data_IF_216802648050
#
_entry.id   IF_216802648050
#
_cell.length_a   1.000
_cell.length_b   1.000
_cell.length_c   1.000
_cell.angle_alpha   90.00
_cell.angle_beta   90.00
_cell.angle_gamma   90.00
#
_symmetry.space_group_name_H-M   'P 1'
#
loop_
_entity.id
_entity.type
_entity.pdbx_description
1 polymer ?
#
# COMPACT_ATOMS: atom_id res chain seq x y z
N UNK A 1 21.30 3.79 1.35
CA UNK A 1 19.52 4.36 0.75
C UNK A 1 19.88 5.48 1.01
N UNK A 2 19.71 6.27 -0.13
CA UNK A 2 19.91 7.57 -0.04
C UNK A 2 18.86 8.74 0.04
N UNK A 3 17.53 8.19 0.09
CA UNK A 3 16.80 8.66 1.05
C UNK A 3 16.90 8.55 2.45
N UNK A 4 17.40 9.70 3.44
CA UNK A 4 17.89 9.15 4.67
C UNK A 4 15.98 9.73 5.55
N UNK A 5 16.43 9.21 7.09
CA UNK A 5 15.73 9.86 7.73
C UNK A 5 15.86 11.16 7.87
N UNK A 6 16.69 12.24 7.80
CA UNK A 6 16.63 13.71 7.70
C UNK A 6 16.25 14.04 6.59
N UNK A 7 16.47 13.49 5.51
CA UNK A 7 15.72 13.81 4.19
C UNK A 7 13.83 13.91 4.54
N UNK A 8 13.99 12.40 4.83
CA UNK A 8 12.37 12.59 5.07
C UNK A 8 11.93 13.30 5.75
N UNK A 9 12.52 14.05 7.08
CA UNK A 9 11.84 15.18 8.03
C UNK A 9 11.86 16.72 6.82
N UNK A 10 12.63 17.05 6.17
CA UNK A 10 12.29 17.78 5.62
C UNK A 10 11.31 18.03 4.71
N UNK A 11 10.54 16.97 4.63
CA UNK A 11 9.15 17.30 3.56
C UNK A 11 7.79 16.80 4.12
N UNK A 12 8.00 16.76 5.88
CA UNK A 12 7.05 16.73 7.05
C UNK A 12 6.35 18.05 7.12
N UNK A 13 5.32 18.66 7.00
CA UNK A 13 4.48 19.44 7.48
C UNK A 13 3.24 19.32 8.12
N UNK A 14 2.60 20.33 9.17
CA UNK A 14 1.23 20.14 8.98
C UNK A 14 0.19 20.60 8.39
N UNK A 15 -0.57 19.27 7.90
CA UNK A 15 -1.57 19.30 6.98
C UNK A 15 -2.85 18.96 7.90
N UNK A 16 -3.89 20.01 7.45
CA UNK A 16 -5.63 19.47 8.47
C UNK A 16 -5.85 18.35 8.05
N UNK A 17 -6.30 17.76 8.40
CA UNK A 17 -7.14 16.45 8.21
C UNK A 17 -8.84 17.46 8.07
N UNK A 18 -9.15 17.22 5.79
CA UNK A 18 -10.20 17.65 5.22
C UNK A 18 -11.22 16.85 5.78
N UNK A 19 -11.17 15.73 6.37
CA UNK A 19 -11.99 14.79 6.47
C UNK A 19 -12.21 13.52 5.49
N UNK A 20 -13.31 13.07 5.20
CA UNK A 20 -13.59 12.07 4.04
C UNK A 20 -13.32 12.66 2.61
N UNK A 21 -13.33 11.56 1.65
CA UNK A 21 -12.90 12.28 0.16
C UNK A 21 -14.40 12.90 -0.59
N UNK A 22 -14.42 13.78 -1.09
CA UNK A 22 -15.52 14.31 -1.68
C UNK A 22 -16.18 13.20 -2.73
N UNK A 23 -17.24 13.58 -2.76
CA UNK A 23 -18.12 12.51 -3.68
C UNK A 23 -18.10 10.78 -3.48
N UNK A 24 -17.24 10.66 -2.46
CA UNK A 24 -17.09 9.13 -2.43
C UNK A 24 -18.50 8.78 -1.08
N UNK A 25 -18.21 7.41 -1.39
CA UNK A 25 -19.63 6.99 -0.54
C UNK A 25 -18.75 5.77 0.44
N UNK A 26 -18.83 6.21 2.10
CA UNK A 26 -18.22 5.31 2.93
C UNK A 26 -18.97 4.13 3.10
N UNK A 27 -18.60 2.90 3.31
CA UNK A 27 -19.07 1.98 4.00
C UNK A 27 -19.69 1.94 5.05
N UNK A 28 -20.98 1.56 5.08
CA UNK A 28 -21.44 1.81 6.70
C UNK A 28 -21.15 0.35 7.34
N UNK A 29 -21.32 0.69 8.96
CA UNK A 29 -21.14 -0.81 9.51
C UNK A 29 -21.38 -2.07 8.94
N UNK A 30 -22.69 -2.31 9.04
CA UNK A 30 -23.36 -3.61 8.27
C UNK A 30 -22.28 -3.83 6.87
N UNK A 31 -22.41 -3.08 6.03
CA UNK A 31 -22.05 -2.98 4.50
C UNK A 31 -20.65 -4.04 4.91
N UNK A 32 -19.67 -3.22 5.91
CA UNK A 32 -18.76 -3.58 5.74
C UNK A 32 -17.72 -4.83 6.66
N UNK A 33 -19.22 -5.23 7.35
CA UNK A 33 -19.77 -6.79 8.74
C UNK A 33 -19.78 -7.56 7.65
N UNK A 34 -20.74 -6.97 6.45
CA UNK A 34 -21.22 -8.18 5.09
C UNK A 34 -20.36 -8.36 4.46
N UNK A 35 -19.03 -7.58 4.20
CA UNK A 35 -17.96 -7.73 3.26
C UNK A 35 -16.96 -8.18 4.49
N UNK A 36 -16.80 -8.24 5.24
CA UNK A 36 -15.54 -9.02 6.18
C UNK A 36 -16.36 -10.88 6.29
N UNK A 37 -17.40 -10.91 6.13
CA UNK A 37 -17.97 -12.05 6.20
C UNK A 37 -18.09 -12.98 4.78
N UNK A 38 -18.31 -11.79 4.12
CA UNK A 38 -18.30 -12.40 2.61
C UNK A 38 -16.70 -13.19 2.30
N UNK A 39 -15.45 -12.26 2.62
CA UNK A 39 -14.23 -12.81 2.65
C UNK A 39 -14.03 -14.14 3.49
N UNK A 40 -14.07 -13.99 4.31
CA UNK A 40 -14.09 -15.26 5.62
C UNK A 40 -14.80 -16.23 5.35
N UNK A 41 -15.80 -15.91 4.55
CA UNK A 41 -16.37 -17.15 4.01
C UNK A 41 -15.61 -18.27 2.92
N UNK A 42 -15.00 -17.02 2.07
CA UNK A 42 -14.20 -17.01 0.83
C UNK A 42 -13.26 -17.93 1.32
N UNK A 43 -12.34 -17.99 2.80
CA UNK A 43 -11.65 -18.59 2.77
C UNK A 43 -12.00 -20.38 3.24
N UNK A 44 -12.99 -20.22 3.89
CA UNK A 44 -13.51 -21.72 4.24
C UNK A 44 -12.87 -22.06 5.83
N UNK A 45 -12.46 -23.46 5.65
CA UNK A 45 -11.20 -23.94 6.62
C UNK A 45 -10.19 -23.71 6.35
N UNK A 46 -9.20 -22.99 5.15
CA UNK A 46 -8.40 -22.49 4.90
C UNK A 46 -7.86 -21.36 5.66
N UNK A 47 -6.54 -21.20 6.07
CA UNK A 47 -5.60 -20.25 7.11
C UNK A 47 -5.91 -18.90 5.82
N UNK A 48 -6.03 -17.96 6.30
CA UNK A 48 -5.94 -16.38 5.68
C UNK A 48 -4.62 -16.20 5.55
N UNK A 49 -4.19 -15.77 4.56
CA UNK A 49 -2.73 -14.84 4.05
C UNK A 49 -3.35 -13.89 3.72
N UNK A 50 -2.68 -12.79 4.18
CA UNK A 50 -2.57 -11.87 3.40
C UNK A 50 -1.27 -11.36 2.87
N UNK A 51 -1.11 -10.74 1.10
CA UNK A 51 0.02 -10.30 1.11
C UNK A 51 0.38 -8.63 1.01
N UNK A 52 1.17 -8.11 1.80
CA UNK A 52 1.83 -6.81 2.02
C UNK A 52 2.99 -6.68 1.14
N UNK A 53 2.96 -5.56 0.16
CA UNK A 53 3.96 -5.13 -0.72
C UNK A 53 4.02 -3.33 -0.30
N UNK A 54 3.40 -3.32 0.52
CA UNK A 54 3.50 -1.87 0.84
C UNK A 54 3.17 -1.35 2.21
N UNK A 55 2.18 -0.55 2.72
CA UNK A 55 2.81 0.31 4.36
C UNK A 55 2.22 -1.17 4.95
N UNK A 56 1.20 -2.44 4.94
CA UNK A 56 1.43 -3.50 5.91
C UNK A 56 2.50 -4.39 5.85
N UNK A 57 3.54 -4.37 5.50
CA UNK A 57 5.01 -4.49 5.41
C UNK A 57 5.73 -3.86 7.08
N UNK A 58 5.13 -2.99 7.53
CA UNK A 58 5.47 -1.91 8.81
C UNK A 58 4.71 -1.38 8.97
N UNK A 59 3.39 -1.25 8.76
CA UNK A 59 2.29 -0.80 10.20
C UNK A 59 1.40 -1.91 9.13
N UNK A 60 1.16 -3.24 9.97
CA UNK A 60 -0.21 -4.37 9.65
C UNK A 60 -0.95 -3.89 10.83
N UNK A 61 -1.99 -3.92 10.54
CA UNK A 61 -3.79 -4.07 11.20
C UNK A 61 -4.17 -5.14 11.61
N UNK A 62 -2.96 -6.11 11.65
CA UNK A 62 -3.89 -7.98 11.98
C UNK A 62 -2.57 -8.20 12.25
N UNK A 63 -3.04 -9.60 13.41
CA UNK A 63 -2.00 -9.73 14.07
C UNK A 63 -1.69 -11.34 13.46
N UNK A 64 -0.27 -11.41 13.02
CA UNK A 64 -0.02 -12.66 12.19
C UNK A 64 1.15 -13.48 13.04
N UNK A 65 0.58 -14.96 13.08
CA UNK A 65 1.19 -15.77 13.42
C UNK A 65 2.64 -16.12 12.67
N UNK A 66 2.45 -16.25 11.37
CA UNK A 66 3.96 -16.55 10.67
C UNK A 66 3.81 -15.65 9.52
N UNK A 67 5.22 -15.43 8.94
CA UNK A 67 5.12 -14.97 7.63
C UNK A 67 6.33 -15.14 6.66
N UNK A 68 6.03 -15.53 5.18
CA UNK A 68 7.18 -15.65 4.06
C UNK A 68 6.83 -14.73 2.92
N UNK A 69 8.53 -14.69 2.67
CA UNK A 69 8.35 -13.97 1.80
C UNK A 69 7.92 -14.71 0.30
N UNK A 70 7.03 -13.81 -0.41
CA UNK A 70 6.30 -14.30 -1.79
C UNK A 70 6.50 -13.44 -3.17
N UNK A 71 6.53 -13.87 -4.45
CA UNK A 71 6.17 -13.32 -5.65
C UNK A 71 4.85 -13.28 -5.70
N UNK A 72 4.39 -12.13 -5.76
CA UNK A 72 2.95 -11.93 -7.59
C UNK A 72 3.69 -12.23 -8.66
N UNK A 73 3.22 -13.42 -9.14
CA UNK A 73 3.57 -13.13 -10.57
C UNK A 73 2.31 -12.63 -11.68
N UNK A 74 2.81 -11.65 -12.53
CA UNK A 74 1.62 -10.94 -13.05
C UNK A 74 1.12 -9.34 -12.43
N UNK A 75 1.97 -9.10 -11.93
CA UNK A 75 1.60 -8.19 -11.00
C UNK A 75 3.01 -7.45 -10.75
N UNK A 76 3.27 -6.11 -10.63
CA UNK A 76 3.96 -5.18 -10.35
C UNK A 76 3.15 -3.89 -9.20
N UNK A 77 4.01 -3.40 -8.53
CA UNK A 77 3.74 -2.59 -7.66
C UNK A 77 3.91 -0.92 -8.02
N UNK A 78 3.38 -0.04 -8.13
CA UNK A 78 3.58 1.17 -8.64
C UNK A 78 2.95 2.31 -8.29
N UNK A 79 3.38 3.21 -7.90
CA UNK A 79 2.97 4.84 -7.38
C UNK A 79 1.89 5.33 -8.07
N UNK A 80 0.56 4.95 -8.22
CA UNK A 80 -0.07 5.26 -9.61
C UNK A 80 -1.52 6.03 -9.14
N UNK A 81 -1.80 5.91 -7.52
CA UNK A 81 -2.80 6.11 -7.15
C UNK A 81 -2.91 7.81 -6.44
N UNK A 82 -3.75 8.30 -7.47
CA UNK A 82 -3.80 9.74 -6.95
C UNK A 82 -4.51 10.24 -5.39
N UNK A 83 -3.06 10.91 -4.31
CA UNK A 83 -4.65 11.26 -3.36
C UNK A 83 -4.20 12.72 -3.00
N UNK A 84 -5.37 13.46 -3.21
CA UNK A 84 -5.76 14.66 -2.56
C UNK A 84 -5.87 14.98 -1.21
N UNK A 85 -5.41 13.29 -0.01
CA UNK A 85 -6.12 13.59 1.87
C UNK A 85 -5.01 12.26 1.34
N UNK A 86 -4.88 12.46 2.82
CA UNK A 86 -3.85 11.64 3.68
C UNK A 86 -2.23 11.41 3.58
N UNK A 87 -1.41 11.56 2.50
CA UNK A 87 -0.11 11.35 2.36
C UNK A 87 0.38 12.87 1.43
N UNK A 88 -1.40 13.40 1.00
CA UNK A 88 -0.70 14.89 -0.27
C UNK A 88 -2.18 15.43 0.10
N UNK A 89 -2.03 16.95 -0.37
CA UNK A 89 -3.05 17.91 -0.15
C UNK A 89 -3.78 18.37 -1.15
N UNK A 90 -5.30 19.33 -0.94
CA UNK A 90 -5.83 19.88 -2.36
C UNK A 90 -4.40 20.71 -3.03
N UNK A 91 -3.33 21.35 -2.69
CA UNK A 91 -2.61 22.07 -3.54
C UNK A 91 -1.63 21.11 -4.10
N UNK A 92 -0.92 19.70 -3.10
CA UNK A 92 -0.29 19.42 -3.57
C UNK A 92 -0.67 17.27 -3.68
N UNK A 93 -0.47 17.19 -4.61
CA UNK A 93 -1.16 15.97 -5.22
C UNK A 93 -0.10 14.63 -4.70
N UNK A 94 -0.59 13.73 -3.86
CA UNK A 94 0.06 12.56 -2.94
C UNK A 94 -0.06 11.67 -4.31
N UNK A 95 0.64 10.42 -4.43
CA UNK A 95 0.79 8.84 -4.88
C UNK A 95 0.65 8.07 -3.45
N UNK A 96 -0.44 6.87 -4.17
CA UNK A 96 -0.08 5.74 -3.12
C UNK A 96 -0.21 4.74 -4.00
N UNK A 97 1.00 3.55 -3.42
CA UNK A 97 0.96 2.45 -4.01
C UNK A 97 -0.06 1.80 -4.41
N UNK A 98 -0.14 0.77 -5.42
CA UNK A 98 -1.14 -0.32 -5.81
C UNK A 98 -0.14 -1.59 -6.49
N UNK A 99 -0.82 -2.33 -6.37
CA UNK A 99 -0.47 -3.37 -7.83
C UNK A 99 -1.21 -3.44 -8.58
N UNK A 100 -0.25 -3.43 -9.65
CA UNK A 100 -0.87 -3.02 -11.64
C UNK A 100 -0.22 -4.30 -12.07
N UNK A 101 -1.42 -4.67 -13.07
CA UNK A 101 -1.14 -5.80 -13.65
C UNK A 101 0.32 -5.79 -14.82
N UNK A 102 0.88 -7.14 -14.71
CA UNK A 102 1.99 -7.49 -15.64
C UNK A 102 3.45 -7.54 -14.88
N UNK A 103 4.33 -8.25 -15.06
CA UNK A 103 5.68 -7.86 -14.48
C UNK A 103 5.72 -8.81 -13.10
N UNK A 104 5.76 -8.78 -12.23
CA UNK A 104 6.26 -9.08 -10.86
C UNK A 104 6.81 -8.60 -10.13
N UNK A 105 6.08 -9.00 -8.81
CA UNK A 105 6.04 -8.01 -6.65
C UNK A 105 6.68 -9.37 -6.11
N UNK A 106 7.56 -8.60 -5.76
CA UNK A 106 8.12 -9.18 -4.32
C UNK A 106 7.69 -8.94 -2.91
N UNK A 107 7.08 -9.31 -2.28
CA UNK A 107 6.33 -9.22 -0.90
C UNK A 107 6.89 -9.96 0.35
N UNK A 108 6.08 -9.94 1.14
CA UNK A 108 5.81 -10.35 2.22
C UNK A 108 3.83 -11.29 2.45
N UNK A 109 4.27 -12.54 2.72
CA UNK A 109 2.32 -12.83 3.31
C UNK A 109 2.88 -13.10 4.64
N UNK A 110 1.92 -12.77 4.70
CA UNK A 110 1.33 -12.93 6.47
C UNK A 110 0.16 -13.59 7.14
N UNK A 111 0.60 -14.78 7.68
CA UNK A 111 -0.43 -15.74 8.04
C UNK A 111 -1.28 -15.28 9.33
N UNK A 112 -2.66 -14.72 9.07
CA UNK A 112 -3.07 -14.08 9.70
C UNK A 112 -3.72 -15.04 10.87
N UNK A 113 -3.57 -14.82 12.23
CA UNK A 113 -4.08 -15.70 13.34
C UNK A 113 -5.66 -15.84 13.48
N UNK A 114 -5.90 -17.25 13.07
CA UNK A 114 -7.06 -17.80 13.16
C UNK A 114 -7.84 -17.55 14.46
N UNK A 115 -7.35 -17.22 15.27
CA UNK A 115 -8.56 -16.84 16.43
C UNK A 115 -8.85 -15.36 16.18
N UNK A 116 -10.23 -15.06 15.62
CA UNK A 116 -10.91 -13.56 15.80
C UNK A 116 -10.57 -13.33 14.19
N UNK A 117 -10.43 -14.39 12.94
CA UNK A 117 -10.26 -14.23 11.90
C UNK A 117 -11.18 -13.06 11.18
N UNK A 118 -12.82 -13.14 11.44
CA UNK A 118 -13.38 -12.16 11.01
C UNK A 118 -13.23 -11.28 10.99
N UNK A 119 -13.08 -10.39 12.52
CA UNK A 119 -12.98 -9.27 13.04
C UNK A 119 -11.52 -8.95 12.57
N UNK A 120 -10.21 -9.72 12.47
CA UNK A 120 -9.35 -8.99 11.71
C UNK A 120 -9.20 -8.74 10.42
N UNK A 121 -10.32 -9.39 9.74
CA UNK A 121 -10.92 -9.45 8.01
C UNK A 121 -11.30 -7.74 7.87
N UNK A 122 -12.49 -7.56 9.48
CA UNK A 122 -13.35 -6.50 9.12
C UNK A 122 -12.16 -5.17 9.64
N UNK A 123 -11.13 -5.24 10.38
CA UNK A 123 -10.06 -3.69 10.73
C UNK A 123 -9.90 -3.39 9.49
N UNK A 124 -9.22 -4.42 8.82
CA UNK A 124 -8.26 -4.25 7.60
C UNK A 124 -8.66 -3.74 6.46
N UNK A 125 -10.72 -4.21 6.18
CA UNK A 125 -11.38 -3.78 5.05
C UNK A 125 -11.10 -1.96 5.59
N UNK A 126 -11.81 -1.84 7.22
CA UNK A 126 -12.10 -0.20 7.88
C UNK A 126 -10.87 0.80 6.73
N UNK A 127 -9.26 -0.09 7.32
CA UNK A 127 -8.12 0.54 7.25
C UNK A 127 -7.93 0.99 5.57
N UNK A 128 -8.26 -0.24 4.42
CA UNK A 128 -7.56 0.01 3.14
C UNK A 128 -9.19 0.22 2.61
N UNK A 129 -10.70 -0.13 2.59
CA UNK A 129 -11.30 -0.12 1.91
C UNK A 129 -12.40 0.59 2.20
N UNK A 130 -12.40 1.62 3.10
CA UNK A 130 -13.49 2.48 3.69
C UNK A 130 -14.55 2.83 2.90
N UNK A 131 -14.49 3.09 1.65
CA UNK A 131 -15.35 4.16 0.52
C UNK A 131 -16.19 2.44 -0.73
N UNK A 132 -17.06 2.70 -1.13
CA UNK A 132 -17.72 1.37 -1.99
C UNK A 132 -16.90 1.51 -3.60
N UNK A 133 -16.07 2.32 -4.07
CA UNK A 133 -15.39 2.85 -5.47
C UNK A 133 -13.96 1.87 -4.89
N UNK A 134 -13.37 1.46 -3.75
CA UNK A 134 -12.28 1.14 -3.71
C UNK A 134 -12.57 -0.72 -3.64
N UNK A 135 -13.87 -1.25 -3.04
CA UNK A 135 -14.40 -3.07 -3.18
C UNK A 135 -13.57 -3.67 -3.63
N UNK A 136 -13.71 -3.08 -5.22
CA UNK A 136 -13.43 -3.96 -6.32
C UNK A 136 -11.73 -4.09 -6.27
N UNK A 137 -11.18 -3.88 -5.41
CA UNK A 137 -9.39 -3.54 -5.21
C UNK A 137 -9.06 -4.51 -4.33
N UNK A 138 -9.88 -5.15 -3.23
CA UNK A 138 -9.61 -6.30 -2.91
C UNK A 138 -9.72 -7.61 -3.47
N UNK A 139 -8.22 -8.77 -4.06
CA UNK A 139 -8.71 -9.62 -4.54
C UNK A 139 -8.41 -11.00 -3.84
N UNK A 140 -8.20 -11.85 -3.91
CA UNK A 140 -7.69 -13.44 -3.97
C UNK A 140 -7.17 -13.61 -5.12
N UNK A 141 -5.28 -13.49 -4.66
CA UNK A 141 -4.30 -14.20 -5.79
C UNK A 141 -3.45 -15.05 -5.53
N UNK A 142 -3.08 -15.92 -6.13
CA UNK A 142 -1.76 -17.06 -6.11
C UNK A 142 -0.54 -16.22 -6.22
N UNK A 143 0.25 -16.65 -5.07
CA UNK A 143 1.65 -15.97 -5.08
C UNK A 143 2.19 -17.40 -5.04
N UNK A 144 3.89 -16.79 -5.13
CA UNK A 144 4.43 -18.05 -5.25
C UNK A 144 5.83 -18.04 -3.86
N UNK A 145 5.64 -19.07 -3.29
CA UNK A 145 6.95 -18.98 -2.52
C UNK A 145 7.66 -20.19 -2.23
N UNK A 146 8.55 -20.36 -1.43
CA UNK A 146 9.55 -21.13 -1.17
C UNK A 146 8.58 -23.00 -0.76
N UNK A 147 7.37 -22.62 -0.24
CA UNK A 147 6.34 -23.59 -0.25
C UNK A 147 5.79 -24.30 -0.67
N UNK A 148 6.09 -23.56 -1.75
CA UNK A 148 4.74 -23.67 -3.37
C UNK A 148 3.91 -22.11 -3.24
N UNK A 149 3.05 -22.59 -4.17
CA UNK A 149 1.71 -22.00 -4.36
C UNK A 149 0.37 -21.46 -3.21
N UNK A 150 0.53 -20.46 -3.01
CA UNK A 150 -0.63 -19.97 -1.77
C UNK A 150 -1.20 -19.36 -1.84
N UNK A 151 -2.55 -19.25 -1.86
CA UNK A 151 -3.71 -18.39 -2.16
C UNK A 151 -3.48 -16.97 -1.22
N UNK A 152 -3.72 -16.04 -1.69
CA UNK A 152 -3.62 -14.53 -0.82
C UNK A 152 -4.80 -13.67 -0.85
N UNK A 153 -5.12 -12.78 -0.01
CA UNK A 153 -5.93 -11.57 0.26
C UNK A 153 -4.55 -10.48 -0.30
N UNK A 154 -5.34 -9.64 -1.24
CA UNK A 154 -4.28 -8.83 -1.52
C UNK A 154 -5.26 -7.28 -1.83
N UNK A 155 -4.80 -5.88 -0.97
CA UNK A 155 -5.43 -4.86 -1.06
C UNK A 155 -4.98 -3.98 -2.28
N UNK A 156 -5.82 -3.12 -3.00
CA UNK A 156 -5.20 -2.20 -3.45
C UNK A 156 -4.80 -2.65 -5.37
N UNK A 157 -5.50 -4.28 -5.58
CA UNK A 157 -5.13 -4.89 -6.83
C UNK A 157 -5.77 -4.81 -7.96
N UNK A 158 -5.21 -4.22 -9.09
CA UNK A 158 -5.78 -3.98 -10.23
C UNK A 158 -6.81 -2.54 -9.98
N UNK A 159 -6.23 -1.49 -9.86
CA UNK A 159 -7.17 -0.24 -9.98
C UNK A 159 -7.33 0.16 -11.02
N UNK A 160 -8.82 0.78 -11.08
CA UNK A 160 -9.27 1.07 -11.96
C UNK A 160 -9.76 2.97 -11.54
N UNK A 161 -9.98 3.60 -12.73
CA UNK A 161 -10.62 4.78 -12.71
C UNK A 161 -9.55 5.94 -12.62
N UNK A 162 -10.17 7.73 -12.79
CA UNK A 162 -9.74 8.71 -12.99
C UNK A 162 -8.59 8.80 -12.08
N UNK A 163 -8.27 8.56 -10.85
CA UNK A 163 -7.51 8.48 -9.46
C UNK A 163 -5.73 7.48 -10.21
N UNK A 164 -6.46 6.85 -11.27
CA UNK A 164 -4.80 6.33 -11.51
C UNK A 164 -4.11 6.95 -12.73
N UNK A 165 -3.00 6.89 -12.15
CA UNK A 165 -2.12 8.02 -13.51
C UNK A 165 -0.72 6.55 -13.36
N UNK A 166 -1.94 5.56 -14.06
CA UNK A 166 -0.59 4.24 -14.65
C UNK A 166 0.85 4.89 -15.60
N UNK A 167 1.24 4.10 -14.98
CA UNK A 167 2.74 3.91 -16.31
C UNK A 167 3.60 5.55 -16.28
N UNK A 168 3.48 6.24 -15.16
CA UNK A 168 4.12 7.84 -14.84
C UNK A 168 5.84 7.33 -14.97
N UNK A 169 6.61 7.70 -15.79
CA UNK A 169 8.12 7.75 -15.44
C UNK A 169 8.38 8.12 -14.08
N UNK A 170 9.48 7.65 -13.63
CA UNK A 170 9.91 6.87 -12.18
C UNK A 170 10.16 8.73 -11.32
N UNK A 171 11.14 9.37 -12.77
CA UNK A 171 11.20 11.03 -12.49
C UNK A 171 10.05 11.75 -11.82
N UNK A 172 9.12 11.41 -12.62
CA UNK A 172 7.85 12.22 -12.40
C UNK A 172 6.93 12.00 -11.11
N UNK A 173 7.02 10.22 -10.95
CA UNK A 173 6.71 9.77 -9.53
C UNK A 173 7.95 10.37 -8.20
N UNK A 174 8.90 10.82 -8.76
CA UNK A 174 9.84 11.07 -7.70
C UNK A 174 9.67 12.27 -7.23
N UNK A 175 9.61 13.35 -8.24
CA UNK A 175 9.30 14.73 -8.03
C UNK A 175 7.57 14.75 -7.17
N UNK A 176 6.48 14.32 -7.49
CA UNK A 176 5.32 14.31 -6.74
C UNK A 176 5.47 13.68 -5.08
N UNK A 177 6.82 12.72 -4.82
CA UNK A 177 6.49 12.54 -3.75
C UNK A 177 7.58 13.01 -2.65
N UNK A 178 8.35 14.09 -3.39
CA UNK A 178 9.39 14.57 -2.47
C UNK A 178 8.53 15.73 -2.27
N UNK A 179 7.33 16.41 -2.45
CA UNK A 179 6.84 17.47 -2.66
C UNK A 179 5.31 17.32 -1.43
N UNK A 180 5.16 15.97 -1.94
CA UNK A 180 3.31 15.55 -1.27
C UNK A 180 3.61 14.96 0.20
N UNK A 181 2.85 15.76 1.18
CA UNK A 181 2.79 15.84 2.30
C UNK A 181 1.32 16.05 2.68
N UNK A 182 0.77 15.05 3.99
CA UNK A 182 -0.71 15.47 4.10
C UNK A 182 -0.65 15.00 5.78
N UNK A 183 -2.21 14.86 6.07
CA UNK A 183 -2.20 14.66 7.62
C UNK A 183 -1.99 13.13 8.45
N UNK A 184 -1.43 12.53 7.21
CA UNK A 184 -0.62 10.98 7.81
C UNK A 184 0.49 11.09 7.44
N UNK A 185 1.13 11.96 7.44
CA UNK A 185 2.77 12.67 6.96
C UNK A 185 3.39 12.37 5.17
N UNK A 186 4.20 12.56 4.76
CA UNK A 186 4.34 12.66 3.13
C UNK A 186 5.12 11.18 2.62
N UNK A 187 4.47 11.26 1.36
CA UNK A 187 4.97 10.51 0.07
C UNK A 187 6.11 10.02 0.46
N UNK A 188 7.36 10.86 0.72
CA UNK A 188 8.74 10.05 0.89
C UNK A 188 8.93 9.41 1.94
N UNK A 189 7.96 9.71 3.15
CA UNK A 189 8.32 8.75 4.39
C UNK A 189 7.74 7.40 3.83
N UNK A 190 6.19 7.34 3.54
CA UNK A 190 5.81 6.12 2.86
C UNK A 190 6.84 5.15 2.01
N UNK A 191 7.70 6.27 0.84
CA UNK A 191 8.30 5.40 0.02
C UNK A 191 9.79 4.53 1.01
N UNK A 192 10.46 5.83 2.14
CA UNK A 192 11.23 5.39 2.81
C UNK A 192 11.54 3.71 3.73
N UNK A 193 10.18 4.20 4.28
CA UNK A 193 9.38 2.49 5.16
C UNK A 193 9.17 1.55 4.35
N UNK A 194 8.52 1.51 3.22
CA UNK A 194 8.15 0.32 2.51
C UNK A 194 9.87 -0.32 2.01
N UNK A 195 10.78 0.74 1.47
CA UNK A 195 12.12 0.35 0.96
C UNK A 195 12.63 -0.24 2.21
N UNK A 196 12.65 0.76 3.29
CA UNK A 196 13.61 -0.11 4.85
C UNK A 196 12.96 -0.70 5.09
N UNK A 197 12.01 -1.60 5.30
CA UNK A 197 11.32 -2.70 5.53
C UNK A 197 11.45 -4.06 4.36
N UNK A 198 11.28 -3.54 3.37
CA UNK A 198 11.39 -4.33 1.94
C UNK A 198 12.50 -5.32 1.99
N UNK A 199 13.83 -4.07 2.04
CA UNK A 199 15.41 -4.76 2.28
C UNK A 199 15.66 -5.88 3.69
N UNK A 200 15.33 -5.38 4.69
CA UNK A 200 15.10 -6.57 6.17
C UNK A 200 14.25 -7.86 6.02
N UNK A 201 13.56 -7.96 4.87
CA UNK A 201 12.94 -9.07 4.42
C UNK A 201 13.71 -9.71 3.28
N UNK A 202 14.91 -9.13 3.34
CA UNK A 202 16.33 -9.59 1.85
C UNK A 202 15.27 -9.20 0.52
N UNK A 203 14.42 -8.16 0.45
CA UNK A 203 13.61 -8.14 -0.71
C UNK A 203 14.21 -6.42 -1.57
N UNK A 204 15.13 -7.05 -2.37
CA UNK A 204 15.89 -5.50 -3.32
C UNK A 204 14.56 -5.03 -4.68
N UNK A 205 13.68 -4.56 -4.44
CA UNK A 205 13.48 -4.00 -5.68
C UNK A 205 13.63 -2.73 -6.02
N UNK A 206 14.46 -3.15 -7.41
CA UNK A 206 15.45 -2.26 -8.67
C UNK A 206 14.44 -1.02 -8.59
N UNK A 207 12.83 -1.52 -8.69
CA UNK A 207 12.08 0.12 -9.45
C UNK A 207 12.65 0.91 -7.75
N UNK A 208 11.66 0.66 -7.14
CA UNK A 208 11.83 1.40 -5.35
C UNK A 208 13.41 1.77 -5.00
N UNK A 209 14.55 0.77 -5.14
CA UNK A 209 15.98 1.64 -4.99
C UNK A 209 16.56 2.69 -6.15
N UNK A 210 16.29 2.63 -7.26
CA UNK A 210 16.28 3.87 -7.92
C UNK A 210 15.00 4.93 -7.72
N UNK A 211 13.99 4.79 -7.23
CA UNK A 211 13.01 5.71 -7.10
C UNK A 211 13.19 6.28 -5.48
N UNK A 212 14.14 5.43 -4.40
CA UNK A 212 14.37 6.37 -3.87
C UNK A 212 15.22 7.54 -3.64
N UNK A 213 16.06 6.46 -4.63
CA UNK A 213 17.49 7.68 -4.89
C UNK A 213 17.06 9.00 -5.87
N UNK A 214 16.13 8.88 -6.53
CA UNK A 214 15.52 9.97 -7.15
C UNK A 214 14.97 10.94 -6.27
N UNK A 215 13.93 10.41 -5.01
CA UNK A 215 13.62 10.97 -4.16
C UNK A 215 14.30 11.98 -3.23
N UNK A 216 15.65 11.35 -3.06
CA UNK A 216 16.51 11.69 -2.09
C UNK A 216 17.11 13.18 -3.00
N UNK A 217 17.19 12.92 -4.11
CA UNK A 217 18.32 14.12 -5.12
C UNK A 217 16.86 15.04 -5.54
N UNK A 218 15.54 15.11 -5.64
CA UNK A 218 14.45 15.74 -5.42
C UNK A 218 14.60 16.84 -4.36
N UNK A 219 14.58 16.29 -3.03
CA UNK A 219 14.62 16.51 -1.56
C UNK A 219 15.67 17.76 -1.88
N UNK A 220 16.96 16.89 -1.91
CA UNK A 220 18.22 18.45 -1.67
C UNK A 220 17.63 19.31 -2.74
N UNK A 221 17.67 19.53 -3.98
CA UNK A 221 17.17 20.14 -4.53
C UNK A 221 16.80 21.27 -4.16
N UNK A 222 14.93 20.86 -3.43
CA UNK A 222 14.18 22.11 -2.87
C UNK A 222 14.78 22.72 -1.31
N UNK A 223 15.79 22.08 -1.12
CA UNK A 223 16.35 22.66 0.23
C UNK A 223 17.81 23.51 0.46
N UNK A 224 18.52 23.57 -1.00
CA UNK A 224 19.83 24.74 -1.70
C UNK A 224 19.19 26.00 -1.64
#
# INVERSE_FOLDING_TARGET
MSLTPELVALTIRPEPDLGPEPGWTELTPPQLDALAAQYDAECGDDPLWVFAYGSLIWKPDFDAEEHLRASAWGWHRSFCLKMHRWRGSPQQLGLKMALERGGRCDGVIYRVRALDRLAQIRRMLEREIRYHENRAMVRWITVRTERGPIRVLVFWAGPKGERILSRLPLRDVAHILARACGPAGSCAEYLFNTVLHLRDFGIQDRNLWALQDMVAEEIRALNE
#
